data_IF_378877061172
#
_entry.id   IF_378877061172
#
_cell.length_a   1.000
_cell.length_b   1.000
_cell.length_c   1.000
_cell.angle_alpha   90.00
_cell.angle_beta   90.00
_cell.angle_gamma   90.00
#
_symmetry.space_group_name_H-M   'P 1'
#
loop_
_entity.id
_entity.type
_entity.pdbx_description
1 polymer ?
#
# COMPACT_ATOMS: atom_id res chain seq x y z
N UNK A 1 2.46 14.24 -22.99
CA UNK A 1 2.25 14.62 -21.74
C UNK A 1 2.08 13.43 -20.90
N UNK A 2 3.10 12.51 -20.55
CA UNK A 2 2.99 11.59 -19.61
C UNK A 2 3.02 12.02 -18.02
N UNK A 3 1.84 12.10 -17.65
CA UNK A 3 1.15 12.23 -16.65
C UNK A 3 2.07 11.44 -15.78
N UNK A 4 3.03 11.10 -15.46
CA UNK A 4 3.43 10.14 -14.28
C UNK A 4 2.96 11.23 -12.62
N UNK A 5 1.99 11.00 -12.48
CA UNK A 5 0.99 11.01 -10.93
C UNK A 5 2.39 10.67 -10.51
N UNK A 6 3.39 10.80 -9.66
CA UNK A 6 4.57 10.39 -8.95
C UNK A 6 4.76 11.45 -7.78
N UNK A 7 4.15 10.65 -6.59
CA UNK A 7 4.74 11.77 -4.93
C UNK A 7 4.44 12.95 -4.60
N UNK A 8 4.32 14.17 -5.31
CA UNK A 8 4.37 15.44 -4.94
C UNK A 8 2.89 15.87 -5.81
N UNK A 9 2.38 14.96 -6.59
CA UNK A 9 1.11 15.88 -6.89
C UNK A 9 0.02 15.34 -5.91
N UNK A 10 0.46 13.92 -5.36
CA UNK A 10 -0.42 13.04 -4.44
C UNK A 10 -0.59 13.64 -3.10
N UNK A 11 0.71 14.26 -2.94
CA UNK A 11 0.54 14.74 -1.67
C UNK A 11 -0.37 16.18 -1.72
N UNK A 12 -0.33 16.46 -2.77
CA UNK A 12 -0.90 18.55 -2.93
C UNK A 12 -2.66 17.85 -2.73
N UNK A 13 -2.97 16.50 -3.42
CA UNK A 13 -4.02 15.71 -3.19
C UNK A 13 -5.09 15.61 -2.03
N UNK A 14 -4.36 15.28 -1.33
CA UNK A 14 -4.53 14.72 0.26
C UNK A 14 -4.38 15.38 1.13
N UNK A 15 -3.83 16.74 0.84
CA UNK A 15 -3.54 17.96 2.13
C UNK A 15 -4.49 18.66 2.02
N UNK A 16 -4.74 19.48 0.40
CA UNK A 16 -5.48 20.47 -0.22
C UNK A 16 -7.05 20.00 -0.21
N UNK A 17 -8.29 20.88 -0.31
CA UNK A 17 -9.16 20.62 -0.63
C UNK A 17 -9.66 21.49 -1.48
N UNK A 18 -8.67 22.53 -1.90
CA UNK A 18 -8.83 23.40 -2.72
C UNK A 18 -8.19 22.84 -4.18
N UNK A 19 -7.95 21.47 -4.57
CA UNK A 19 -7.30 21.28 -5.60
C UNK A 19 -8.41 20.48 -6.61
N UNK A 20 -8.17 21.03 -8.21
CA UNK A 20 -8.82 19.79 -8.96
C UNK A 20 -8.02 19.37 -9.74
N UNK A 21 -8.38 18.36 -10.04
CA UNK A 21 -6.90 16.97 -10.56
C UNK A 21 -8.08 16.84 -12.33
N UNK A 22 -7.31 17.74 -13.22
CA UNK A 22 -7.78 17.21 -14.79
C UNK A 22 -6.80 16.13 -15.42
N UNK A 23 -7.38 15.39 -15.88
CA UNK A 23 -6.73 13.63 -16.26
C UNK A 23 -7.54 13.27 -17.27
N UNK A 24 -6.63 12.30 -17.88
CA UNK A 24 -7.83 11.05 -18.45
C UNK A 24 -8.21 9.77 -18.06
N UNK A 25 -9.48 9.82 -18.84
CA UNK A 25 -10.23 8.64 -17.82
C UNK A 25 -9.30 7.20 -17.53
N UNK A 26 -8.15 7.05 -18.32
CA UNK A 26 -7.10 5.97 -17.70
C UNK A 26 -6.48 6.22 -16.68
N UNK A 27 -6.73 7.20 -16.22
CA UNK A 27 -5.96 7.23 -14.76
C UNK A 27 -7.04 6.52 -13.80
N UNK A 28 -8.46 6.65 -13.91
CA UNK A 28 -8.74 6.01 -12.76
C UNK A 28 -9.15 4.38 -13.02
N UNK A 29 -8.66 3.86 -13.69
CA UNK A 29 -8.68 2.81 -14.33
C UNK A 29 -8.13 1.57 -13.02
N UNK A 30 -8.42 1.03 -12.57
CA UNK A 30 -7.20 -0.25 -11.19
C UNK A 30 -7.23 0.79 -10.17
N UNK A 31 -7.95 2.17 -10.16
CA UNK A 31 -7.94 3.03 -8.63
C UNK A 31 -9.01 2.00 -7.78
N UNK A 32 -8.65 1.74 -6.84
CA UNK A 32 -9.33 1.52 -5.64
C UNK A 32 -10.38 2.24 -5.10
N UNK A 33 -11.36 1.48 -3.61
CA UNK A 33 -12.04 2.49 -3.06
C UNK A 33 -11.40 3.58 -2.65
N UNK A 34 -11.83 4.70 -2.19
CA UNK A 34 -10.98 5.96 -1.28
C UNK A 34 -11.27 5.58 0.25
N UNK A 35 -12.22 4.52 0.46
CA UNK A 35 -12.68 4.01 1.87
C UNK A 35 -11.62 3.31 2.25
N UNK A 36 -11.70 2.29 1.27
CA UNK A 36 -10.43 1.56 1.71
C UNK A 36 -9.23 1.85 1.59
N UNK A 37 -8.71 2.84 0.75
CA UNK A 37 -7.54 3.87 1.11
C UNK A 37 -7.04 3.75 2.72
N UNK A 38 -8.07 4.54 2.95
CA UNK A 38 -8.41 5.35 4.28
C UNK A 38 -8.70 4.26 5.56
N UNK A 39 -9.55 2.90 5.35
CA UNK A 39 -8.88 2.01 6.32
C UNK A 39 -7.99 1.05 6.60
N UNK A 40 -7.10 1.35 4.86
CA UNK A 40 -5.77 0.48 5.53
C UNK A 40 -4.70 1.82 5.58
N UNK A 41 -4.84 2.91 7.03
CA UNK A 41 -3.89 3.66 7.47
C UNK A 41 -3.72 3.47 8.52
N UNK A 42 -2.10 3.03 8.70
CA UNK A 42 -1.13 3.09 10.29
C UNK A 42 -1.74 4.62 10.77
N UNK A 43 -2.67 4.42 12.64
CA UNK A 43 -2.35 5.35 12.75
C UNK A 43 -1.33 4.89 14.45
N UNK A 44 -0.87 5.70 14.57
CA UNK A 44 0.37 5.65 15.76
C UNK A 44 0.19 6.90 16.83
N UNK A 45 0.70 6.98 17.82
CA UNK A 45 0.30 7.43 19.08
C UNK A 45 1.62 7.03 19.88
N UNK A 46 2.32 7.68 20.95
CA UNK A 46 2.81 7.42 22.02
C UNK A 46 2.00 7.13 22.84
N UNK A 47 2.43 6.09 23.61
CA UNK A 47 1.64 5.35 25.09
C UNK A 47 0.62 4.31 24.60
N UNK A 48 1.00 3.86 22.94
CA UNK A 48 -0.38 3.02 22.22
C UNK A 48 0.61 1.62 22.58
N UNK A 49 0.19 1.02 23.23
CA UNK A 49 0.65 -0.88 23.09
C UNK A 49 0.38 -1.64 22.26
N UNK A 50 1.64 -1.67 21.61
CA UNK A 50 1.79 -2.13 19.53
C UNK A 50 3.23 -2.78 19.96
N UNK A 51 2.80 -3.55 19.27
CA UNK A 51 4.50 -4.58 19.65
C UNK A 51 4.92 -3.93 17.69
N UNK A 52 6.52 -3.69 17.77
CA UNK A 52 7.32 -2.84 16.67
C UNK A 52 6.98 -4.45 15.47
N UNK A 53 6.63 -5.65 15.71
CA UNK A 53 6.94 -6.41 14.74
C UNK A 53 5.56 -6.32 14.01
N UNK A 54 4.29 -6.00 15.28
CA UNK A 54 2.63 -5.58 14.49
C UNK A 54 3.00 -4.98 13.26
N UNK A 55 3.64 -3.55 13.83
CA UNK A 55 3.76 -2.53 12.44
C UNK A 55 4.65 -2.86 11.45
N UNK A 56 5.44 -3.48 11.82
CA UNK A 56 6.28 -3.80 10.16
C UNK A 56 5.46 -4.82 9.45
N UNK A 57 4.52 -5.95 10.07
CA UNK A 57 4.16 -6.57 9.10
C UNK A 57 2.51 -5.20 8.77
N UNK A 58 1.97 -4.40 9.41
CA UNK A 58 1.06 -3.30 8.74
C UNK A 58 1.90 -2.60 7.71
N UNK A 59 3.21 -2.36 7.99
CA UNK A 59 3.94 -1.66 6.66
C UNK A 59 3.72 -2.24 5.31
N UNK A 60 4.03 -4.39 5.87
CA UNK A 60 4.28 -4.97 4.39
C UNK A 60 2.93 -5.22 4.04
N UNK A 61 1.50 -5.37 4.51
CA UNK A 61 0.46 -5.24 4.26
C UNK A 61 -0.04 -4.25 2.91
N UNK A 62 0.40 -2.70 3.23
CA UNK A 62 0.15 -1.89 2.78
C UNK A 62 1.97 -1.22 1.70
N UNK A 63 2.38 -2.58 1.44
CA UNK A 63 3.14 -2.26 0.23
C UNK A 63 4.48 -1.69 0.68
N UNK A 64 4.74 -1.13 1.73
CA UNK A 64 6.42 -0.71 2.43
C UNK A 64 7.01 -1.84 2.35
N UNK A 65 8.17 -1.33 1.50
CA UNK A 65 9.28 -2.28 1.68
C UNK A 65 10.26 -2.05 2.49
N UNK A 66 11.08 -3.23 3.51
CA UNK A 66 12.06 -3.13 3.84
C UNK A 66 13.55 -2.62 3.21
N UNK A 67 14.57 -1.63 3.52
CA UNK A 67 15.43 -1.68 3.11
C UNK A 67 16.58 -0.79 4.01
N UNK A 68 17.51 -1.25 4.27
CA UNK A 68 18.34 -0.98 5.32
C UNK A 68 19.52 0.09 4.58
N UNK A 69 20.04 -0.29 3.22
CA UNK A 69 20.65 0.43 2.28
C UNK A 69 20.33 1.61 1.84
N UNK A 70 19.35 1.71 1.11
CA UNK A 70 18.56 2.84 0.46
C UNK A 70 17.34 3.16 1.10
N UNK A 71 17.33 4.19 1.79
CA UNK A 71 16.21 4.31 2.13
C UNK A 71 15.63 5.42 1.69
N UNK A 72 14.57 5.35 0.61
CA UNK A 72 13.39 6.27 0.20
C UNK A 72 11.99 6.47 0.21
N UNK A 73 11.41 6.80 -0.82
CA UNK A 73 10.04 7.65 -0.15
C UNK A 73 9.22 5.62 -0.64
N UNK A 74 8.04 5.07 0.53
CA UNK A 74 7.78 3.74 0.50
C UNK A 74 8.68 2.71 1.20
N UNK A 75 9.46 2.80 1.60
CA UNK A 75 10.57 2.08 2.49
C UNK A 75 10.28 2.51 3.64
N UNK A 76 11.11 1.43 4.54
CA UNK A 76 11.40 1.27 6.05
C UNK A 76 12.20 0.60 6.47
N UNK A 77 13.12 1.13 7.43
CA UNK A 77 14.40 0.47 8.37
C UNK A 77 14.29 -0.12 9.55
N UNK A 78 14.95 -0.95 10.44
CA UNK A 78 14.72 -1.45 11.66
C UNK A 78 16.12 -0.96 12.34
N UNK A 79 16.10 -0.49 13.52
CA UNK A 79 17.64 -0.30 13.87
C UNK A 79 17.24 -0.53 15.50
N UNK A 80 17.50 -2.08 16.13
CA UNK A 80 16.76 -2.34 17.07
C UNK A 80 15.87 -1.79 17.49
N UNK A 81 15.33 -1.19 18.48
CA UNK A 81 13.77 -0.89 19.24
C UNK A 81 13.34 0.47 18.50
N UNK A 82 13.98 0.62 17.25
CA UNK A 82 13.79 2.14 16.42
C UNK A 82 13.10 1.57 15.30
N UNK A 83 12.07 2.25 14.69
CA UNK A 83 11.50 1.90 13.41
C UNK A 83 11.73 3.15 12.59
N UNK A 84 12.14 3.11 11.45
CA UNK A 84 12.06 4.59 10.82
C UNK A 84 11.35 4.28 9.45
N UNK A 85 10.79 4.83 9.07
CA UNK A 85 9.35 4.68 8.01
C UNK A 85 9.70 6.41 6.80
N UNK A 86 9.99 5.94 5.47
CA UNK A 86 9.73 6.70 5.06
C UNK A 86 8.53 7.09 4.24
N UNK A 87 7.01 7.90 4.57
CA UNK A 87 6.31 7.78 3.74
C UNK A 87 5.87 8.44 2.81
N UNK A 88 5.33 7.53 1.55
CA UNK A 88 5.01 7.98 0.20
C UNK A 88 4.72 9.47 0.16
N UNK A 89 3.69 10.20 0.71
CA UNK A 89 3.29 11.31 0.92
C UNK A 89 4.47 12.22 1.29
N UNK A 90 5.98 12.09 1.49
CA UNK A 90 6.88 13.12 2.19
C UNK A 90 7.71 12.64 0.92
N UNK A 91 8.55 14.22 1.14
CA UNK A 91 9.70 14.12 -0.19
C UNK A 91 10.93 14.62 0.91
N UNK A 92 11.55 14.80 2.17
CA UNK A 92 12.30 14.67 2.75
C UNK A 92 12.28 14.91 4.43
N UNK A 93 11.44 14.02 4.37
CA UNK A 93 11.07 13.74 6.08
C UNK A 93 10.45 12.40 6.32
N UNK A 94 11.11 12.09 7.28
CA UNK A 94 11.16 10.52 7.39
C UNK A 94 10.53 10.41 9.20
N UNK A 95 9.55 9.26 9.55
CA UNK A 95 8.98 9.07 11.01
C UNK A 95 9.85 8.15 11.70
N UNK A 96 10.44 8.75 12.52
CA UNK A 96 10.78 7.49 13.37
C UNK A 96 9.83 7.17 15.02
N UNK A 97 9.84 5.99 14.81
CA UNK A 97 9.06 4.98 16.07
C UNK A 97 10.03 4.61 16.94
N UNK A 98 10.01 4.99 18.65
CA UNK A 98 10.81 4.52 19.15
C UNK A 98 9.77 3.61 20.16
N UNK A 99 10.34 2.42 20.76
CA UNK A 99 9.43 1.41 21.35
C UNK A 99 10.52 1.13 22.37
N UNK A 100 9.49 1.02 23.38
CA UNK A 100 10.27 -0.09 25.00
C UNK A 100 9.26 -1.07 25.24
N UNK A 101 10.08 -2.12 25.06
CA UNK A 101 8.78 -3.49 24.66
C UNK A 101 7.65 -3.16 23.73
N UNK A 102 6.66 -3.63 24.23
CA UNK A 102 5.28 -3.36 23.27
C UNK A 102 4.74 -2.35 23.14
N UNK A 103 5.55 -1.10 23.89
CA UNK A 103 5.09 -0.25 23.71
C UNK A 103 5.35 0.93 23.22
N UNK A 104 4.58 2.31 22.26
CA UNK A 104 5.55 3.04 21.61
C UNK A 104 5.60 4.23 22.66
N UNK A 105 7.05 4.27 22.56
CA UNK A 105 7.45 5.45 23.59
C UNK A 105 7.48 6.78 23.12
N UNK A 106 8.10 7.03 21.87
CA UNK A 106 8.37 8.18 21.15
C UNK A 106 8.04 8.29 19.66
N UNK A 107 7.32 9.52 18.99
CA UNK A 107 7.19 9.62 17.33
C UNK A 107 7.94 10.61 17.36
N UNK A 108 8.79 10.81 16.64
CA UNK A 108 9.44 12.29 15.92
C UNK A 108 9.50 12.00 14.18
N UNK A 109 9.55 13.57 13.68
CA UNK A 109 9.51 14.04 12.15
C UNK A 109 11.53 13.70 12.40
N UNK A 110 11.92 13.35 11.61
CA UNK A 110 13.67 13.65 11.06
C UNK A 110 13.99 13.71 9.98
N UNK A 111 14.53 14.55 9.74
CA UNK A 111 15.47 14.78 8.41
C UNK A 111 15.97 13.33 7.50
N UNK A 112 15.48 13.37 6.11
CA UNK A 112 16.22 11.63 5.99
C UNK A 112 17.65 11.45 5.55
N UNK A 113 18.41 13.26 5.32
CA UNK A 113 20.05 13.15 5.50
C UNK A 113 20.26 12.99 6.37
N UNK A 114 20.23 13.71 6.85
CA UNK A 114 21.32 14.35 8.04
C UNK A 114 20.68 13.41 9.30
N UNK A 115 19.32 12.35 9.46
CA UNK A 115 18.49 12.14 10.01
C UNK A 115 18.14 12.90 12.05
N UNK A 116 18.38 14.26 11.79
CA UNK A 116 18.18 15.53 12.69
C UNK A 116 16.77 15.58 12.85
N UNK A 117 16.17 15.50 14.29
CA UNK A 117 14.80 15.29 14.88
C UNK A 117 14.53 16.88 14.26
N UNK A 118 13.19 16.77 13.12
CA UNK A 118 12.90 18.19 13.13
C UNK A 118 11.63 18.69 14.28
N UNK A 119 10.52 17.65 14.64
CA UNK A 119 9.79 17.74 15.65
C UNK A 119 9.29 16.84 16.30
N UNK A 120 9.01 16.78 17.58
CA UNK A 120 8.15 15.05 17.79
C UNK A 120 6.76 15.36 18.07
N UNK A 121 5.71 14.11 16.95
CA UNK A 121 4.77 13.96 17.18
C UNK A 121 3.69 13.52 17.86
N UNK A 122 2.73 13.60 18.66
CA UNK A 122 1.93 13.09 19.18
C UNK A 122 0.66 12.03 18.92
N UNK A 123 0.96 12.09 17.21
CA UNK A 123 -0.03 11.03 16.42
C UNK A 123 0.58 11.10 15.17
N UNK A 124 0.75 10.41 14.69
CA UNK A 124 1.47 10.01 12.85
C UNK A 124 0.00 9.32 12.28
N UNK A 125 0.02 9.53 10.77
CA UNK A 125 -0.86 8.68 10.07
C UNK A 125 -0.06 8.35 9.23
N UNK A 126 0.05 6.86 8.74
CA UNK A 126 1.26 6.40 7.52
C UNK A 126 0.18 5.98 6.96
N UNK A 127 -0.14 6.15 5.16
CA UNK A 127 -1.07 5.47 4.19
C UNK A 127 -0.37 4.73 3.33
N UNK A 128 -0.97 4.31 2.55
CA UNK A 128 -0.20 3.13 1.88
C UNK A 128 1.01 3.61 1.40
N UNK A 129 1.12 2.46 0.84
CA UNK A 129 2.93 3.13 -0.16
C UNK A 129 2.07 3.05 -1.64
N UNK A 130 1.29 2.70 -2.08
CA UNK A 130 0.12 2.71 -3.45
C UNK A 130 -1.20 3.22 -3.10
N UNK A 131 -1.79 3.98 -4.52
CA UNK A 131 -3.36 3.75 -4.34
C UNK A 131 -3.99 2.50 -5.48
N UNK A 132 -3.25 1.74 -5.36
CA UNK A 132 -3.50 -0.07 -5.93
C UNK A 132 -3.48 -0.93 -4.79
N UNK A 133 -3.42 -0.53 -3.22
CA UNK A 133 -3.10 -1.99 -2.14
C UNK A 133 -4.61 -2.14 -2.13
N UNK A 134 -4.57 -3.69 -2.44
CA UNK A 134 -6.06 -4.28 -2.14
C UNK A 134 -6.06 -4.92 -1.09
N UNK A 135 -6.80 -4.96 -0.07
CA UNK A 135 -6.71 -6.57 1.26
C UNK A 135 -6.77 -7.85 0.67
N UNK A 136 -6.36 -8.59 1.47
CA UNK A 136 -5.97 -10.01 0.88
C UNK A 136 -7.00 -10.80 0.66
N UNK A 137 -8.19 -10.57 1.82
CA UNK A 137 -9.27 -11.22 1.55
C UNK A 137 -10.27 -10.74 0.33
N UNK A 138 -10.03 -9.33 -0.03
CA UNK A 138 -10.47 -8.49 -1.21
C UNK A 138 -10.00 -9.73 -2.43
N UNK A 139 -8.70 -9.78 -2.59
CA UNK A 139 -8.31 -11.38 -3.63
C UNK A 139 -8.67 -12.11 -3.62
N UNK A 140 -8.75 -12.97 -2.10
CA UNK A 140 -9.06 -14.40 -2.14
C UNK A 140 -10.72 -14.68 -2.49
N UNK A 141 -11.45 -13.44 -2.53
CA UNK A 141 -12.91 -13.24 -2.77
C UNK A 141 -12.94 -13.03 -4.12
N UNK A 142 -12.00 -12.25 -4.78
CA UNK A 142 -12.60 -12.41 -6.43
C UNK A 142 -11.68 -13.58 -7.06
N UNK A 143 -10.78 -14.07 -6.40
CA UNK A 143 -9.65 -15.29 -7.26
C UNK A 143 -11.11 -16.59 -6.91
N UNK A 144 -11.98 -16.96 -5.97
CA UNK A 144 -12.89 -18.09 -6.06
C UNK A 144 -13.93 -17.05 -6.71
N UNK A 145 -14.44 -16.03 -7.05
CA UNK A 145 -15.16 -15.52 -8.42
C UNK A 145 -14.69 -15.65 -9.95
N UNK A 146 -13.75 -15.24 -9.67
CA UNK A 146 -13.14 -15.94 -11.06
C UNK A 146 -13.27 -17.19 -11.47
N UNK A 147 -12.87 -18.05 -10.35
CA UNK A 147 -12.31 -19.95 -10.70
C UNK A 147 -13.95 -20.36 -10.95
N UNK A 148 -14.95 -19.49 -9.90
CA UNK A 148 -16.72 -19.94 -10.69
C UNK A 148 -17.24 -19.23 -12.24
N UNK A 149 -16.88 -18.07 -12.28
CA UNK A 149 -16.93 -17.78 -13.73
C UNK A 149 -16.19 -18.50 -14.69
N UNK A 150 -14.88 -19.04 -14.42
CA UNK A 150 -14.12 -19.57 -15.34
C UNK A 150 -14.85 -21.20 -15.62
N UNK A 151 -15.56 -22.16 -14.80
CA UNK A 151 -16.27 -22.88 -14.96
C UNK A 151 -17.19 -22.67 -15.78
N UNK A 152 -17.91 -22.17 -15.79
CA UNK A 152 -18.99 -21.15 -16.82
C UNK A 152 -18.78 -21.12 -17.81
N UNK A 153 -17.82 -20.64 -18.38
CA UNK A 153 -16.92 -19.94 -19.80
C UNK A 153 -16.70 -21.16 -20.24
N UNK A 154 -15.65 -22.27 -19.55
CA UNK A 154 -15.23 -23.72 -19.97
C UNK A 154 -16.26 -24.52 -20.26
N UNK A 155 -17.39 -24.82 -19.66
CA UNK A 155 -18.25 -25.36 -19.93
C UNK A 155 -19.30 -25.00 -21.70
N UNK A 156 -19.31 -23.62 -21.64
CA UNK A 156 -19.62 -22.67 -22.51
C UNK A 156 -19.04 -22.82 -24.04
N UNK A 157 -17.94 -22.52 -23.80
CA UNK A 157 -17.02 -23.29 -25.08
C UNK A 157 -16.97 -24.79 -25.31
N UNK A 158 -17.14 -25.64 -24.47
CA UNK A 158 -17.37 -27.44 -25.03
C UNK A 158 -18.41 -27.31 -25.59
N UNK A 159 -19.39 -26.00 -25.17
CA UNK A 159 -20.90 -26.83 -25.70
C UNK A 159 -20.80 -25.99 -27.06
N UNK A 160 -19.87 -24.98 -27.41
CA UNK A 160 -19.81 -24.24 -29.23
C UNK A 160 -18.80 -25.18 -29.65
N UNK A 161 -18.59 -26.74 -29.42
CA UNK A 161 -17.19 -27.20 -29.73
C UNK A 161 -15.95 -26.56 -30.17
N UNK A 162 -15.51 -25.34 -29.43
CA UNK A 162 -14.47 -24.86 -29.02
C UNK A 162 -13.66 -24.94 -28.25
N UNK A 163 -13.34 -26.29 -28.50
CA UNK A 163 -12.17 -26.92 -27.32
C UNK A 163 -10.72 -26.09 -27.26
N UNK A 164 -10.07 -25.45 -28.11
CA UNK A 164 -8.54 -24.55 -28.45
C UNK A 164 -9.13 -23.44 -27.25
N UNK A 165 -10.01 -22.92 -27.65
CA UNK A 165 -10.57 -21.66 -26.67
C UNK A 165 -10.69 -21.88 -25.11
N UNK A 166 -11.49 -23.18 -25.01
CA UNK A 166 -11.90 -23.69 -23.51
C UNK A 166 -10.20 -24.38 -22.90
N UNK A 167 -9.42 -24.66 -23.55
CA UNK A 167 -8.56 -25.22 -23.03
C UNK A 167 -7.37 -23.91 -22.35
N UNK A 168 -7.33 -22.80 -23.68
CA UNK A 168 -6.49 -21.80 -23.22
C UNK A 168 -6.96 -20.85 -22.17
N UNK A 169 -8.16 -20.75 -22.21
CA UNK A 169 -8.76 -19.65 -21.50
C UNK A 169 -8.90 -20.77 -19.99
N UNK A 170 -8.93 -21.80 -19.69
CA UNK A 170 -8.73 -22.67 -18.38
C UNK A 170 -6.90 -22.45 -17.74
N UNK A 171 -6.19 -22.51 -18.69
CA UNK A 171 -4.85 -22.44 -18.01
C UNK A 171 -3.88 -21.22 -18.39
N UNK A 172 -4.69 -20.01 -18.50
CA UNK A 172 -4.29 -18.77 -18.58
C UNK A 172 -5.32 -18.17 -17.03
N UNK A 173 -6.52 -18.63 -16.79
CA UNK A 173 -6.77 -18.16 -16.21
C UNK A 173 -6.39 -19.41 -14.04
N UNK A 174 -6.24 -19.98 -14.61
CA UNK A 174 -5.48 -20.40 -13.80
C UNK A 174 -3.83 -20.07 -13.13
N UNK A 175 -3.05 -19.71 -13.96
CA UNK A 175 -1.99 -19.37 -14.30
C UNK A 175 -2.13 -17.78 -13.42
N UNK A 176 -3.18 -17.02 -13.64
CA UNK A 176 -3.05 -15.64 -13.49
C UNK A 176 -3.65 -15.55 -12.02
N UNK A 177 -4.16 -16.72 -11.29
CA UNK A 177 -4.70 -16.91 -9.98
C UNK A 177 -3.37 -17.60 -8.68
N UNK A 178 -2.83 -18.17 -9.48
CA UNK A 178 -1.89 -18.42 -8.30
C UNK A 178 -0.67 -17.76 -8.41
#
# INVERSE_FOLDING_TARGET
>A
ISCSLVGSEMCIRDRRKDVVVISSVSCIYGLGSPQEFFDMMISLRPGMTKDRDEVIRELIDIQYTRNEMDFHRSTFRVRGDTLEIFPANSSDTAVRVEFFGDEIDRISEIDVLTGEIKCQRSHISIFPASHYVVPAEQIQRAAVAIEEELKERVEYFKSEDKLLEAQRISERTNFDIE
#
